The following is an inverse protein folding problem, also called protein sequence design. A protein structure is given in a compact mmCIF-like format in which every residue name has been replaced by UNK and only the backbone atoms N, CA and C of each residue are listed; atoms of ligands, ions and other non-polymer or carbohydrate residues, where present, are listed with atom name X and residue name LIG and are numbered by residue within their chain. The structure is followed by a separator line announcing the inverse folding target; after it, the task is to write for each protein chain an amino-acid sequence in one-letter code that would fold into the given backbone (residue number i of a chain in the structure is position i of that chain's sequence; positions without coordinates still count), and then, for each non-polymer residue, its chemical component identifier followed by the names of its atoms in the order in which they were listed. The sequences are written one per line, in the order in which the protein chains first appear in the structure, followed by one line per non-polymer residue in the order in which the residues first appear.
data_IF_518307340387
#
_entry.id   IF_518307340387
#
_cell.length_a   1.000
_cell.length_b   1.000
_cell.length_c   1.000
_cell.angle_alpha   90.00
_cell.angle_beta   90.00
_cell.angle_gamma   90.00
#
_symmetry.space_group_name_H-M   'P 1'
#
loop_
_entity.id
_entity.type
_entity.pdbx_description
1 polymer ?
#
# COMPACT_ATOMS: atom_id res chain seq x y z
N UNK A 1 -28.20 -2.50 1.99
CA UNK A 1 -27.20 -2.80 3.08
C UNK A 1 -27.41 -4.27 3.07
N UNK A 2 -26.26 -4.39 2.58
CA UNK A 2 -25.77 -5.51 2.90
C UNK A 2 -24.38 -6.20 1.90
N UNK A 3 -23.57 -5.11 2.14
CA UNK A 3 -22.22 -5.45 1.00
C UNK A 3 -20.98 -4.71 2.10
N UNK A 4 -21.23 -4.15 3.59
CA UNK A 4 -20.18 -4.07 4.27
C UNK A 4 -19.33 -5.36 4.50
N UNK A 5 -19.42 -6.65 4.72
CA UNK A 5 -18.42 -7.98 5.34
C UNK A 5 -18.04 -8.04 4.65
N UNK A 6 -17.80 -7.35 3.21
CA UNK A 6 -17.23 -8.19 1.74
C UNK A 6 -16.25 -7.30 1.57
N UNK A 7 -16.35 -5.81 1.73
CA UNK A 7 -15.38 -5.02 1.78
C UNK A 7 -14.33 -4.90 2.67
N UNK A 8 -14.30 -5.29 4.20
CA UNK A 8 -13.56 -5.31 5.00
C UNK A 8 -12.65 -6.55 5.34
N UNK A 9 -13.37 -7.79 4.64
CA UNK A 9 -12.60 -8.86 4.19
C UNK A 9 -11.31 -8.37 3.03
N UNK A 10 -12.23 -7.70 2.03
CA UNK A 10 -10.89 -7.26 0.92
C UNK A 10 -10.28 -6.29 1.80
N UNK A 11 -10.17 -5.57 2.46
CA UNK A 11 -9.55 -4.50 2.86
C UNK A 11 -8.47 -5.54 3.95
N UNK A 12 -8.80 -6.45 4.48
CA UNK A 12 -7.71 -7.20 5.37
C UNK A 12 -7.00 -7.88 4.08
N UNK A 13 -7.29 -8.63 2.69
CA UNK A 13 -6.37 -9.14 2.39
C UNK A 13 -5.64 -8.41 1.53
N UNK A 14 -5.94 -6.62 1.43
CA UNK A 14 -5.53 -6.15 0.66
C UNK A 14 -4.17 -5.45 1.67
N UNK A 15 -4.55 -5.57 2.73
CA UNK A 15 -3.55 -5.23 4.15
C UNK A 15 -2.36 -6.00 4.30
N UNK A 16 -2.72 -7.40 4.09
CA UNK A 16 -1.76 -7.79 4.10
C UNK A 16 -0.77 -8.28 2.56
N UNK A 17 -1.19 -7.49 1.21
CA UNK A 17 -0.86 -7.87 -0.40
C UNK A 17 0.37 -6.53 0.31
N UNK A 18 -0.10 -5.08 0.21
CA UNK A 18 1.00 -3.77 1.00
C UNK A 18 1.92 -4.12 1.55
N UNK A 19 1.60 -4.96 2.80
CA UNK A 19 2.95 -5.79 3.10
C UNK A 19 3.63 -6.64 2.84
N UNK A 20 3.73 -6.95 1.50
CA UNK A 20 4.82 -8.23 1.12
C UNK A 20 5.95 -7.80 0.92
N UNK A 21 6.34 -8.82 2.06
CA UNK A 21 8.44 -8.94 2.45
C UNK A 21 8.96 -7.84 0.89
N UNK A 22 9.72 -7.38 1.13
CA UNK A 22 10.84 -7.20 0.20
C UNK A 22 11.99 -7.94 -0.29
N UNK A 23 11.98 -8.49 -1.31
CA UNK A 23 12.94 -9.00 -2.38
C UNK A 23 12.06 -10.45 -2.88
N UNK A 24 10.75 -10.02 -2.38
CA UNK A 24 10.23 -11.48 -3.18
C UNK A 24 9.98 -10.82 -4.75
N UNK A 25 10.12 -12.01 -5.49
CA UNK A 25 9.43 -12.12 -6.84
C UNK A 25 7.90 -11.04 -7.08
N UNK A 26 7.98 -10.44 -7.79
CA UNK A 26 7.27 -9.14 -7.88
C UNK A 26 6.47 -8.57 -6.74
N UNK A 27 7.01 -8.83 -5.42
CA UNK A 27 6.48 -8.24 -4.80
C UNK A 27 6.35 -6.47 -4.58
N UNK A 28 6.94 -5.92 -5.52
CA UNK A 28 6.98 -4.55 -5.93
C UNK A 28 5.80 -4.33 -6.43
N UNK A 29 4.89 -5.40 -7.14
CA UNK A 29 3.93 -5.41 -8.10
C UNK A 29 2.65 -5.55 -7.53
N UNK A 30 2.89 -6.25 -6.22
CA UNK A 30 1.52 -6.71 -5.24
C UNK A 30 1.49 -5.35 -4.28
N UNK A 31 2.55 -5.40 -3.89
CA UNK A 31 2.54 -3.98 -3.05
C UNK A 31 1.16 -3.14 -3.52
N UNK A 32 2.16 -2.38 -5.01
CA UNK A 32 1.45 -1.68 -5.11
C UNK A 32 -0.39 -1.81 -5.82
N UNK A 33 -0.28 -2.75 -6.41
CA UNK A 33 -2.01 -3.57 -7.03
C UNK A 33 -2.47 -3.43 -5.36
N UNK A 34 -1.85 -3.63 -4.14
CA UNK A 34 -2.95 -3.46 -2.70
C UNK A 34 -2.64 -1.71 -2.62
N UNK A 35 -2.14 -1.31 -2.48
CA UNK A 35 -2.65 0.53 -2.58
C UNK A 35 -3.05 1.22 -3.34
N UNK A 36 -3.21 0.98 -4.58
CA UNK A 36 -4.17 0.95 -5.12
C UNK A 36 -5.38 0.95 -4.56
N UNK A 37 -5.89 -0.61 -3.73
CA UNK A 37 -7.43 -0.50 -3.41
C UNK A 37 -7.34 0.67 -2.06
N UNK A 38 -6.40 0.77 -1.28
CA UNK A 38 -6.81 2.23 -0.21
C UNK A 38 -6.62 3.17 -0.61
N UNK A 39 -6.08 3.58 -1.65
CA UNK A 39 -6.18 5.01 -2.46
C UNK A 39 -7.37 5.18 -3.13
N UNK A 40 -8.48 4.48 -3.81
CA UNK A 40 -9.64 4.28 -4.25
C UNK A 40 -10.69 4.29 -2.89
N UNK A 41 -10.38 4.36 -2.06
CA UNK A 41 -11.06 4.28 -0.96
C UNK A 41 -10.75 5.77 -0.39
N UNK A 42 -9.82 6.13 -0.95
CA UNK A 42 -9.69 7.84 0.10
C UNK A 42 -8.43 7.56 0.74
N UNK A 43 -8.08 6.32 1.54
CA UNK A 43 -8.00 5.46 2.49
C UNK A 43 -6.27 6.08 2.74
N UNK A 44 -5.37 6.67 1.21
CA UNK A 44 -4.14 6.75 1.10
C UNK A 44 -4.03 7.98 0.32
N UNK A 45 -3.17 8.95 0.24
CA UNK A 45 -2.70 9.93 -0.62
C UNK A 45 -2.51 9.66 -1.92
N UNK A 46 -2.74 10.45 -3.11
CA UNK A 46 -1.86 9.85 -4.68
C UNK A 46 -0.28 10.55 -4.57
N UNK A 47 0.50 10.85 -3.53
CA UNK A 47 1.58 10.77 -3.15
C UNK A 47 2.01 9.94 -2.51
N UNK A 48 1.43 9.21 -1.86
CA UNK A 48 1.90 7.88 -1.40
C UNK A 48 1.38 6.52 -2.08
N UNK A 49 0.59 6.78 -2.73
CA UNK A 49 0.58 5.83 -4.08
C UNK A 49 1.36 5.73 -5.29
N UNK A 50 2.12 7.12 -5.40
CA UNK A 50 3.29 7.28 -6.51
C UNK A 50 4.77 7.14 -5.79
N UNK A 51 4.75 6.60 -4.80
CA UNK A 51 5.83 6.11 -4.53
C UNK A 51 5.69 4.55 -4.32
N UNK A 52 4.79 3.77 -4.48
CA UNK A 52 4.36 2.66 -4.68
C UNK A 52 4.30 2.03 -6.31
N UNK A 53 3.73 3.26 -6.78
CA UNK A 53 3.93 2.67 -8.14
C UNK A 53 5.89 2.95 -8.75
N UNK A 54 6.13 3.48 -8.42
CA UNK A 54 7.81 4.03 -8.44
C UNK A 54 8.23 2.33 -7.94
N UNK A 55 8.20 2.03 -7.04
CA UNK A 55 8.69 1.01 -6.64
C UNK A 55 8.03 -0.48 -6.68
N UNK A 56 7.14 -0.54 -7.68
CA UNK A 56 6.63 -1.85 -8.66
C UNK A 56 7.33 -2.42 -9.53
N UNK A 57 8.50 -1.80 -10.34
CA UNK A 57 9.36 -2.66 -10.33
C UNK A 57 10.29 -2.94 -9.94
N UNK A 58 10.22 -2.40 -8.74
CA UNK A 58 11.98 -2.81 -7.63
C UNK A 58 11.81 -3.46 -6.30
N UNK A 59 11.50 -4.94 -6.89
CA UNK A 59 11.19 -6.17 -5.48
C UNK A 59 11.57 -5.38 -3.76
N UNK A 60 13.35 -5.46 -4.44
CA UNK A 60 13.83 -4.94 -3.00
C UNK A 60 13.46 -3.77 -2.25
N UNK A 61 13.21 -2.52 -3.09
CA UNK A 61 12.86 -1.09 -2.21
C UNK A 61 12.02 -1.38 -1.76
N UNK A 62 12.25 -0.33 -0.53
CA UNK A 62 11.29 0.21 0.65
C UNK A 62 10.78 1.39 0.34
N UNK A 63 9.44 1.45 0.15
CA UNK A 63 8.81 2.44 -0.07
C UNK A 63 8.27 3.50 1.10
N UNK A 64 8.64 2.68 2.60
CA UNK A 64 7.94 3.52 3.61
C UNK A 64 9.24 4.68 3.73
N UNK A 65 10.60 4.90 3.94
CA UNK A 65 11.74 6.12 3.81
C UNK A 65 10.96 7.49 2.53
N UNK A 66 10.66 6.92 1.72
CA UNK A 66 10.35 7.90 0.38
C UNK A 66 8.91 8.39 0.62
N UNK A 67 8.06 7.59 1.23
CA UNK A 67 6.80 7.29 1.73
C UNK A 67 7.01 9.07 2.91
N UNK A 68 7.75 8.81 3.85
CA UNK A 68 8.06 9.64 4.93
C UNK A 68 8.60 10.90 4.37
N UNK A 69 9.57 11.23 2.91
CA UNK A 69 9.56 12.26 2.57
C UNK A 69 8.89 13.10 1.74
N UNK A 70 7.88 12.08 1.44
CA UNK A 70 6.54 13.00 0.35
C UNK A 70 5.35 12.98 1.19
N UNK A 71 5.27 13.22 2.72
CA UNK A 71 4.03 13.73 3.26
C UNK A 71 3.34 12.69 3.62
N UNK A 72 3.29 11.22 3.66
CA UNK A 72 2.41 10.43 3.72
C UNK A 72 3.03 9.77 5.25
N UNK A 73 2.73 10.69 5.93
CA UNK A 73 3.02 10.42 7.55
C UNK A 73 1.62 10.04 8.25
N UNK A 74 0.26 9.78 7.42
CA UNK A 74 -1.01 9.19 7.93
C UNK A 74 -1.27 7.76 7.93
N UNK A 75 -0.35 7.49 6.27
CA UNK A 75 -0.13 6.16 6.13
C UNK A 75 0.67 5.96 7.05
N UNK A 76 2.07 6.03 7.31
CA UNK A 76 3.43 5.42 8.07
C UNK A 76 2.35 5.40 9.43
N UNK A 77 1.76 6.38 10.06
CA UNK A 77 1.15 6.23 11.50
C UNK A 77 0.27 4.65 11.49
N UNK A 78 0.09 4.13 10.32
CA UNK A 78 -1.53 3.20 10.12
C UNK A 78 -0.04 1.88 9.87
N UNK A 79 0.72 2.23 9.62
CA UNK A 79 2.00 1.10 9.06
C UNK A 79 2.51 1.06 10.34
N UNK A 80 3.09 1.74 11.63
CA UNK A 80 3.41 1.68 12.90
C UNK A 80 4.93 2.08 12.35
N UNK A 81 5.26 2.99 11.57
CA UNK A 81 6.40 3.10 11.40
C UNK A 81 6.93 5.37 11.36
#
# INVERSE_FOLDING_TARGET
MADEPDDETEAAEQWQLVNTPLGEKWSGRTRYAAAMYFYKRGEMSAETLEVYRICARLDWENPLPMIRDRGGQDWLKRMGA
#
